data_IF_863808319054
#
_entry.id   IF_863808319054
#
_cell.length_a   1.000
_cell.length_b   1.000
_cell.length_c   1.000
_cell.angle_alpha   90.00
_cell.angle_beta   90.00
_cell.angle_gamma   90.00
#
_symmetry.space_group_name_H-M   'P 1'
#
loop_
_entity.id
_entity.type
_entity.pdbx_description
1 polymer ?
#
# COMPACT_ATOMS: atom_id res chain seq x y z
N UNK A 1 13.47 -27.42 -13.61
CA UNK A 1 13.06 -26.15 -12.51
C UNK A 1 14.67 -24.74 -12.80
N UNK A 2 13.56 -23.84 -13.28
CA UNK A 2 12.16 -23.22 -12.64
C UNK A 2 12.50 -22.05 -14.23
N UNK A 3 10.87 -22.56 -14.67
CA UNK A 3 10.69 -21.59 -15.64
C UNK A 3 9.63 -20.62 -14.61
N UNK A 4 10.00 -20.03 -14.14
CA UNK A 4 9.22 -19.22 -13.03
C UNK A 4 8.63 -18.21 -14.12
N UNK A 5 7.63 -18.15 -14.84
CA UNK A 5 7.50 -17.42 -16.20
C UNK A 5 7.32 -16.15 -16.18
N UNK A 6 7.47 -15.23 -17.42
CA UNK A 6 7.02 -13.41 -17.44
C UNK A 6 5.45 -13.73 -16.82
N UNK A 7 5.30 -14.53 -17.34
CA UNK A 7 3.05 -14.64 -16.61
C UNK A 7 3.10 -14.51 -15.20
N UNK A 8 3.51 -14.44 -14.11
CA UNK A 8 3.74 -14.50 -12.87
C UNK A 8 3.67 -13.00 -12.16
N UNK A 9 5.14 -13.00 -13.08
CA UNK A 9 5.68 -11.22 -12.53
C UNK A 9 3.96 -10.01 -13.09
N UNK A 10 3.62 -10.58 -14.73
CA UNK A 10 2.59 -9.70 -15.21
C UNK A 10 1.50 -10.18 -14.21
N UNK A 11 0.65 -11.41 -13.84
CA UNK A 11 -0.26 -11.62 -13.16
C UNK A 11 -0.51 -11.15 -11.69
N UNK A 12 0.75 -10.90 -10.95
CA UNK A 12 0.74 -10.09 -10.35
C UNK A 12 0.50 -8.33 -9.69
N UNK A 13 1.37 -7.86 -11.66
CA UNK A 13 1.42 -6.80 -11.60
C UNK A 13 -0.04 -6.37 -12.39
N UNK A 14 -0.98 -6.79 -13.06
CA UNK A 14 -2.41 -7.24 -13.69
C UNK A 14 -3.44 -6.70 -12.16
N UNK A 15 -3.33 -7.48 -10.96
CA UNK A 15 -4.19 -7.98 -10.22
C UNK A 15 -3.93 -6.34 -9.39
N UNK A 16 -2.87 -6.40 -9.10
CA UNK A 16 -2.47 -4.63 -8.16
C UNK A 16 -2.97 -3.98 -8.97
N UNK A 17 -3.02 -3.67 -10.05
CA UNK A 17 -3.88 -2.15 -11.09
C UNK A 17 -4.98 -2.49 -10.99
N UNK A 18 -5.31 -3.61 -10.96
CA UNK A 18 -6.97 -3.33 -11.03
C UNK A 18 -7.75 -3.16 -9.17
N UNK A 19 -6.88 -3.57 -8.44
CA UNK A 19 -6.91 -3.30 -7.09
C UNK A 19 -6.67 -1.80 -6.89
N UNK A 20 -5.44 -1.41 -7.42
CA UNK A 20 -5.75 0.02 -7.61
C UNK A 20 -6.92 1.00 -8.16
N UNK A 21 -7.55 0.66 -9.23
CA UNK A 21 -8.69 1.31 -9.78
C UNK A 21 -9.78 1.30 -9.24
N UNK A 22 -9.87 -0.13 -8.19
CA UNK A 22 -11.22 -0.10 -7.92
C UNK A 22 -11.04 0.83 -6.48
N UNK A 23 -9.70 0.95 -5.52
CA UNK A 23 -9.82 1.66 -4.95
C UNK A 23 -9.96 3.25 -5.02
N UNK A 24 -9.22 3.79 -6.58
CA UNK A 24 -9.85 5.12 -6.63
C UNK A 24 -11.37 5.37 -6.60
N UNK A 25 -12.15 4.13 -7.78
CA UNK A 25 -13.21 4.59 -7.55
C UNK A 25 -14.10 4.70 -6.51
N UNK A 26 -14.18 4.03 -4.98
CA UNK A 26 -14.44 3.69 -3.51
C UNK A 26 -14.16 5.67 -3.57
N UNK A 27 -12.80 5.58 -3.15
CA UNK A 27 -11.98 6.95 -2.86
C UNK A 27 -13.30 7.86 -3.38
N UNK A 28 -13.41 7.94 -5.02
CA UNK A 28 -14.06 9.06 -5.59
C UNK A 28 -15.80 8.92 -5.47
N UNK A 29 -16.35 7.61 -4.88
CA UNK A 29 -17.61 7.77 -4.38
C UNK A 29 -17.73 8.06 -3.05
N UNK A 30 -17.34 7.91 -1.87
CA UNK A 30 -17.04 8.28 -0.68
C UNK A 30 -16.83 10.02 -0.41
N UNK A 31 -16.16 10.32 -1.29
CA UNK A 31 -15.88 11.45 -1.43
C UNK A 31 -17.51 12.15 -2.27
N UNK A 32 -17.55 12.00 -2.84
CA UNK A 32 -18.80 12.51 -3.40
C UNK A 32 -20.18 12.79 -2.39
N UNK A 33 -19.84 11.25 -1.96
CA UNK A 33 -21.16 11.03 -0.49
C UNK A 33 -20.87 12.00 0.24
N UNK A 34 -19.76 12.18 0.07
CA UNK A 34 -19.45 13.36 1.57
C UNK A 34 -19.94 15.13 1.42
N UNK A 35 -19.51 15.32 -0.04
CA UNK A 35 -19.62 16.32 -0.56
C UNK A 35 -21.49 16.96 -0.50
N UNK A 36 -22.07 15.59 -0.91
CA UNK A 36 -23.22 15.71 -1.09
C UNK A 36 -24.42 15.94 -0.09
N UNK A 37 -24.51 16.93 -0.13
CA UNK A 37 -25.19 17.46 1.26
C UNK A 37 -26.99 16.45 1.41
N UNK A 38 -27.40 15.62 0.16
CA UNK A 38 -28.48 15.23 0.60
C UNK A 38 -28.66 13.73 0.57
N UNK A 39 -27.71 13.53 0.78
CA UNK A 39 -26.80 11.74 0.97
C UNK A 39 -26.62 11.90 2.45
N UNK A 40 -25.78 13.14 2.93
CA UNK A 40 -25.09 12.93 4.19
C UNK A 40 -25.73 12.77 5.77
N UNK A 41 -27.56 13.53 4.58
CA UNK A 41 -28.60 13.69 6.33
C UNK A 41 -29.55 12.39 5.98
N UNK A 42 -28.97 11.20 5.10
CA UNK A 42 -29.84 9.54 5.33
C UNK A 42 -28.35 8.63 5.59
N UNK A 43 -27.15 9.28 5.68
CA UNK A 43 -26.21 8.05 6.68
C UNK A 43 -26.18 8.87 7.69
N UNK A 44 -26.58 9.66 8.42
CA UNK A 44 -26.43 9.97 9.98
C UNK A 44 -27.02 9.62 10.73
N UNK A 45 -27.62 8.23 10.48
CA UNK A 45 -28.72 7.73 11.36
C UNK A 45 -27.95 6.25 12.44
N UNK A 46 -26.67 6.29 12.33
CA UNK A 46 -26.03 5.87 13.73
C UNK A 46 -24.87 6.51 13.98
N UNK A 47 -24.86 6.85 15.36
CA UNK A 47 -24.01 6.97 16.39
C UNK A 47 -22.20 7.29 16.15
N UNK A 48 -21.98 8.42 16.56
CA UNK A 48 -21.04 9.72 15.79
C UNK A 48 -19.42 8.75 16.12
N UNK A 49 -19.11 7.81 15.80
CA UNK A 49 -18.35 6.65 16.15
C UNK A 49 -18.43 6.28 15.20
N UNK A 50 -19.06 5.82 14.49
CA UNK A 50 -18.69 4.75 13.14
C UNK A 50 -19.67 5.58 11.95
N UNK A 51 -19.46 6.77 11.07
CA UNK A 51 -20.08 7.03 9.86
C UNK A 51 -19.69 6.11 8.98
N UNK A 52 -20.65 5.23 8.04
CA UNK A 52 -19.89 4.58 7.27
C UNK A 52 -19.31 4.66 6.07
N UNK A 53 -19.58 6.10 6.08
CA UNK A 53 -18.76 6.86 4.89
C UNK A 53 -17.26 6.94 5.14
N UNK A 54 -16.64 7.51 6.62
CA UNK A 54 -15.38 7.40 6.81
C UNK A 54 -14.59 6.21 6.86
N UNK A 55 -15.32 4.84 7.37
CA UNK A 55 -14.98 3.51 7.12
C UNK A 55 -14.89 3.29 5.53
N UNK A 56 -15.54 3.92 4.34
CA UNK A 56 -15.49 3.63 3.52
C UNK A 56 -13.99 4.49 2.80
N UNK A 57 -13.72 5.54 3.24
CA UNK A 57 -12.94 6.55 2.64
C UNK A 57 -11.52 5.77 3.50
N UNK A 58 -11.41 5.77 4.71
CA UNK A 58 -10.76 4.71 5.34
C UNK A 58 -10.11 2.98 4.53
N UNK A 59 -11.27 2.47 4.12
CA UNK A 59 -10.83 1.20 3.60
C UNK A 59 -10.31 1.76 2.04
N UNK A 60 -11.18 2.44 1.33
CA UNK A 60 -10.54 2.85 -0.19
C UNK A 60 -9.37 3.28 0.04
N UNK A 61 -9.00 4.32 1.13
CA UNK A 61 -7.06 5.02 0.86
C UNK A 61 -6.57 3.61 1.40
N UNK A 62 -7.04 2.44 2.00
CA UNK A 62 -5.77 1.43 1.76
C UNK A 62 -5.99 0.61 0.99
N UNK A 63 -6.77 0.55 0.37
CA UNK A 63 -6.92 -0.03 -0.46
C UNK A 63 -5.56 0.25 -1.92
N UNK A 64 -5.75 1.38 -2.28
CA UNK A 64 -5.27 2.63 -3.46
C UNK A 64 -4.13 2.44 -2.87
N UNK A 65 -2.86 2.66 -1.38
CA UNK A 65 -1.82 2.82 -1.49
C UNK A 65 -1.40 1.34 -1.65
N UNK A 66 -2.08 0.45 -0.54
CA UNK A 66 -1.54 -1.15 -1.08
C UNK A 66 -1.87 -1.57 -2.76
N UNK A 67 -2.39 -1.03 -3.78
CA UNK A 67 -2.68 -1.71 -4.84
C UNK A 67 -1.24 -0.74 -5.82
N UNK A 68 -1.22 0.21 -5.26
CA UNK A 68 0.30 1.38 -5.80
C UNK A 68 1.40 0.96 -5.15
N UNK A 69 1.82 0.53 -3.94
CA UNK A 69 2.42 -0.11 -3.51
C UNK A 69 2.86 -1.46 -4.40
N UNK A 70 1.71 -2.56 -4.46
CA UNK A 70 1.86 -3.59 -5.49
C UNK A 70 2.16 -3.48 -7.25
N UNK A 71 1.88 -2.71 -7.57
CA UNK A 71 2.44 -2.07 -8.85
C UNK A 71 3.37 -1.84 -8.72
N UNK A 72 4.38 -1.13 -7.59
CA UNK A 72 5.29 -0.62 -7.76
C UNK A 72 6.60 -1.29 -7.11
N UNK A 73 6.05 -2.04 -6.29
CA UNK A 73 7.06 -3.65 -6.33
C UNK A 73 7.06 -4.39 -6.86
N UNK A 74 6.42 -5.02 -7.78
CA UNK A 74 6.07 -5.64 -9.29
C UNK A 74 7.14 -5.26 -10.10
N UNK A 75 7.28 -3.44 -10.69
CA UNK A 75 7.64 -3.02 -11.47
C UNK A 75 9.30 -3.02 -10.67
N UNK A 76 9.43 -2.51 -9.91
CA UNK A 76 11.13 -1.98 -9.58
C UNK A 76 11.62 -2.51 -7.79
N UNK A 77 12.30 -2.99 -8.13
CA UNK A 77 12.99 -4.10 -7.02
C UNK A 77 13.36 -3.40 -5.82
N UNK A 78 13.21 -1.43 -6.12
CA UNK A 78 13.72 -1.19 -4.40
C UNK A 78 13.25 0.05 -3.64
N UNK A 79 12.94 1.55 -4.69
CA UNK A 79 12.58 2.80 -4.53
C UNK A 79 11.56 3.48 -4.34
N UNK A 80 9.84 2.84 -4.27
CA UNK A 80 9.11 3.62 -4.20
C UNK A 80 8.72 3.42 -2.90
N UNK A 81 8.64 1.76 -1.98
CA UNK A 81 8.65 1.41 -0.68
C UNK A 81 8.89 2.99 0.29
N UNK A 82 10.75 3.53 -0.12
CA UNK A 82 10.89 3.95 0.93
C UNK A 82 10.35 5.70 0.48
N UNK A 83 9.92 6.03 -0.06
CA UNK A 83 9.38 7.22 -0.51
C UNK A 83 8.35 7.70 0.43
N UNK A 84 7.57 6.72 0.68
CA UNK A 84 6.13 6.67 1.18
C UNK A 84 6.53 6.41 2.51
N UNK A 85 7.15 6.24 3.44
CA UNK A 85 7.03 6.61 4.77
C UNK A 85 8.27 7.94 5.13
N UNK A 86 8.85 8.95 5.57
CA UNK A 86 9.40 10.08 6.09
C UNK A 86 10.22 9.16 6.75
N UNK A 87 11.01 8.10 6.47
CA UNK A 87 11.97 7.49 7.63
C UNK A 87 12.98 7.25 6.63
N UNK A 88 14.30 6.73 7.42
CA UNK A 88 16.18 6.41 6.68
C UNK A 88 15.97 4.49 7.94
N UNK A 89 16.42 3.88 6.66
CA UNK A 89 16.63 2.59 6.40
C UNK A 89 15.21 2.11 7.59
N UNK A 90 15.75 0.23 7.29
CA UNK A 90 14.53 -0.40 7.92
C UNK A 90 14.84 -0.82 9.82
N UNK A 91 15.94 -0.97 10.01
CA UNK A 91 16.15 -0.91 11.51
C UNK A 91 17.10 -0.15 11.94
N UNK A 92 18.32 -0.26 11.52
CA UNK A 92 19.48 0.54 12.27
C UNK A 92 19.57 1.69 11.03
N UNK A 93 18.77 2.25 10.35
CA UNK A 93 19.03 3.88 9.53
C UNK A 93 19.84 3.43 8.81
N UNK A 94 20.41 4.08 8.20
CA UNK A 94 21.51 4.59 7.25
C UNK A 94 22.44 3.42 6.97
N UNK A 95 23.05 2.65 7.98
CA UNK A 95 23.69 1.66 8.42
C UNK A 95 23.09 0.31 7.76
N UNK A 96 21.87 0.25 7.54
CA UNK A 96 21.50 -1.32 7.05
C UNK A 96 21.95 -0.91 5.17
N UNK A 97 22.12 -0.22 4.71
CA UNK A 97 22.78 0.14 3.75
C UNK A 97 24.31 0.05 2.96
N UNK A 98 24.90 -0.27 4.10
CA UNK A 98 26.48 0.11 3.90
C UNK A 98 27.51 0.59 3.80
N UNK A 99 28.52 0.56 3.61
CA UNK A 99 29.70 1.97 3.54
C UNK A 99 29.69 2.38 1.83
N UNK A 100 29.52 1.44 0.98
CA UNK A 100 29.66 1.48 -0.04
C UNK A 100 28.55 1.61 -1.17
N UNK A 101 28.53 2.53 -1.89
CA UNK A 101 27.69 3.37 -3.00
C UNK A 101 26.35 4.04 -2.64
N UNK A 102 26.76 5.51 -3.40
CA UNK A 102 25.83 6.45 -3.74
C UNK A 102 24.45 6.14 -3.05
N UNK A 103 24.12 6.17 -1.72
CA UNK A 103 22.78 5.95 -1.31
C UNK A 103 22.04 7.35 -0.74
N UNK A 104 22.97 8.22 -0.72
CA UNK A 104 22.26 9.93 -0.41
C UNK A 104 20.26 9.93 -0.70
N UNK A 105 19.82 9.05 -2.13
CA UNK A 105 18.76 9.66 -2.56
C UNK A 105 17.65 8.75 -1.78
N UNK A 106 17.77 7.69 -0.61
CA UNK A 106 17.36 6.85 0.32
C UNK A 106 16.42 7.48 1.46
N UNK A 107 17.58 8.50 2.03
CA UNK A 107 17.44 8.90 3.32
C UNK A 107 17.39 10.75 3.32
N UNK A 108 17.29 11.39 2.31
CA UNK A 108 17.12 12.52 2.03
C UNK A 108 15.63 13.02 2.26
N UNK A 109 15.73 14.13 3.25
CA UNK A 109 14.52 14.63 3.31
C UNK A 109 13.90 15.67 2.29
N UNK A 110 12.89 16.04 1.76
CA UNK A 110 12.28 16.50 1.77
C UNK A 110 12.42 17.84 1.87
N UNK A 111 12.46 19.14 0.72
CA UNK A 111 12.62 20.40 1.47
C UNK A 111 11.33 21.13 2.70
N UNK A 112 10.52 20.60 2.52
CA UNK A 112 9.34 20.66 2.91
C UNK A 112 9.09 20.68 4.80
N UNK A 113 10.13 19.71 5.06
CA UNK A 113 10.73 18.69 5.98
C UNK A 113 11.75 19.44 6.72
N UNK A 114 12.34 20.38 6.47
CA UNK A 114 13.67 21.04 6.93
C UNK A 114 13.69 21.62 7.93
N UNK A 115 14.34 21.30 9.59
CA UNK A 115 13.98 22.35 10.63
C UNK A 115 12.81 21.54 11.57
N UNK A 116 12.33 20.22 10.98
CA UNK A 116 11.30 19.50 11.92
C UNK A 116 12.28 18.76 12.76
N UNK A 117 11.56 17.98 13.83
CA UNK A 117 11.96 17.03 14.89
C UNK A 117 12.51 15.59 13.76
N UNK A 118 11.71 15.01 13.23
CA UNK A 118 11.93 14.49 12.18
C UNK A 118 13.28 14.23 10.92
N UNK A 119 13.78 15.35 10.95
CA UNK A 119 14.40 15.59 9.84
C UNK A 119 15.72 16.68 10.43
N UNK A 120 16.84 15.94 10.64
CA UNK A 120 18.01 16.35 10.66
C UNK A 120 19.26 16.56 10.12
N UNK A 121 19.86 17.53 9.25
CA UNK A 121 20.60 17.66 8.75
C UNK A 121 20.27 17.24 7.30
N UNK A 122 19.06 17.52 6.67
CA UNK A 122 18.42 16.82 5.56
C UNK A 122 18.33 15.42 5.55
N UNK A 123 17.86 14.90 6.74
CA UNK A 123 18.19 13.15 6.93
C UNK A 123 17.17 12.83 7.73
N UNK A 124 16.37 12.18 7.37
CA UNK A 124 15.04 11.35 7.98
C UNK A 124 16.08 10.60 9.50
N UNK A 125 15.32 10.90 10.75
CA UNK A 125 16.20 9.95 11.80
C UNK A 125 15.33 9.03 12.25
N UNK A 126 13.81 9.03 12.05
CA UNK A 126 12.73 7.78 12.35
C UNK A 126 13.57 6.68 11.41
N UNK A 127 13.62 4.78 12.17
CA UNK A 127 13.61 3.97 11.40
C UNK A 127 12.05 3.77 10.50
N UNK A 128 12.28 3.34 9.07
CA UNK A 128 11.00 2.88 9.13
C UNK A 128 10.39 1.67 9.93
N UNK A 129 11.02 0.91 10.19
CA UNK A 129 9.80 -0.06 10.69
C UNK A 129 9.68 0.25 12.28
N UNK A 130 10.02 1.34 13.18
CA UNK A 130 9.30 2.36 13.77
C UNK A 130 8.07 2.92 13.78
N UNK A 131 7.94 3.67 12.10
CA UNK A 131 6.77 4.09 11.96
C UNK A 131 6.21 3.28 11.58
N UNK A 132 6.54 1.66 10.84
CA UNK A 132 4.97 1.09 9.87
C UNK A 132 4.65 0.75 11.59
N UNK A 133 5.63 0.16 12.55
CA UNK A 133 4.97 -0.37 14.10
C UNK A 133 4.24 0.10 14.41
N UNK A 134 4.18 1.43 14.50
CA UNK A 134 3.12 2.58 15.22
C UNK A 134 1.92 2.64 14.45
N UNK A 135 2.43 2.23 13.19
CA UNK A 135 0.82 2.31 12.06
C UNK A 135 0.02 1.19 12.79
N UNK A 136 0.68 0.09 12.51
CA UNK A 136 -0.15 -1.18 12.73
C UNK A 136 -0.49 -1.49 14.33
N UNK A 137 0.13 -1.07 14.92
CA UNK A 137 -0.22 -0.90 16.58
C UNK A 137 -1.32 -0.32 16.94
N UNK A 138 -1.54 0.69 16.02
CA UNK A 138 -3.00 2.01 16.23
C UNK A 138 -4.07 1.16 15.15
N UNK A 139 -3.38 0.39 14.31
CA UNK A 139 -4.72 -0.16 13.41
C UNK A 139 -5.31 -1.46 13.12
N UNK A 140 -4.31 -2.55 14.01
CA UNK A 140 -4.05 -3.90 13.39
C UNK A 140 -4.82 -4.90 12.93
N UNK A 141 -6.06 -4.63 13.93
CA UNK A 141 -7.24 -5.68 13.19
C UNK A 141 -8.10 -5.48 12.07
N UNK A 142 -7.75 -4.14 11.36
CA UNK A 142 -8.43 -3.34 10.38
C UNK A 142 -7.17 -3.83 8.97
N UNK A 143 -5.68 -3.69 9.38
CA UNK A 143 -4.73 -4.01 8.57
C UNK A 143 -4.78 -5.54 8.05
N UNK A 144 -4.82 -6.32 9.28
CA UNK A 144 -5.07 -7.67 9.53
C UNK A 144 -5.93 -8.16 8.20
N UNK A 145 -7.52 -8.00 8.85
CA UNK A 145 -8.54 -8.43 8.03
C UNK A 145 -8.59 -8.34 6.87
N UNK A 146 -8.00 -6.95 6.44
CA UNK A 146 -7.41 -6.51 4.93
C UNK A 146 -6.01 -7.29 4.04
N UNK A 147 -5.49 -7.61 4.82
CA UNK A 147 -4.61 -8.32 4.06
C UNK A 147 -4.61 -10.17 4.45
N UNK A 148 -5.49 -10.40 5.12
CA UNK A 148 -5.62 -12.10 4.84
C UNK A 148 -6.77 -11.78 3.76
N UNK A 149 -7.51 -11.19 3.87
CA UNK A 149 -8.40 -11.19 2.59
C UNK A 149 -8.36 -11.10 1.38
N UNK A 150 -7.15 -10.07 1.14
CA UNK A 150 -6.55 -9.94 -0.16
C UNK A 150 -5.21 -11.28 -0.44
N UNK A 151 -4.52 -11.66 0.57
CA UNK A 151 -4.11 -12.59 0.28
C UNK A 151 -4.70 -13.95 0.08
N UNK A 152 -6.11 -14.38 0.42
CA UNK A 152 -6.98 -15.45 0.05
C UNK A 152 -7.53 -15.29 -1.38
N UNK A 153 -7.91 -13.71 -1.80
CA UNK A 153 -8.04 -13.62 -3.32
C UNK A 153 -7.20 -13.38 -4.22
N UNK A 154 -5.76 -13.31 -3.70
CA UNK A 154 -4.91 -13.58 -5.03
C UNK A 154 -4.53 -15.27 -4.95
N UNK A 155 -4.67 -15.54 -3.75
CA UNK A 155 -3.78 -17.30 -3.78
C UNK A 155 -4.95 -18.50 -4.67
N UNK A 156 -6.15 -17.31 -4.98
CA UNK A 156 -7.43 -18.33 -5.46
C UNK A 156 -7.25 -17.96 -7.03
N UNK A 157 -6.78 -16.53 -7.11
CA UNK A 157 -6.91 -15.88 -8.36
C UNK A 157 -5.53 -16.68 -9.23
N UNK A 158 -4.52 -16.90 -8.64
CA UNK A 158 -3.66 -17.73 -9.14
C UNK A 158 -3.67 -19.06 -9.12
N UNK A 159 -4.41 -19.87 -8.77
CA UNK A 159 -4.76 -21.14 -8.30
C UNK A 159 -4.99 -21.14 -9.90
N UNK A 160 -6.42 -20.26 -10.14
CA UNK A 160 -7.85 -20.25 -11.21
C UNK A 160 -6.78 -20.10 -12.55
N UNK A 161 -5.96 -19.45 -12.50
CA UNK A 161 -5.11 -19.15 -13.34
C UNK A 161 -4.09 -20.04 -14.00
N UNK A 162 -3.61 -21.33 -13.40
CA UNK A 162 -2.72 -22.44 -13.26
C UNK A 162 -3.52 -23.25 -13.93
N UNK A 163 -4.44 -23.21 -13.14
CA UNK A 163 -5.96 -24.32 -13.60
C UNK A 163 -5.80 -24.22 -15.41
N UNK A 164 -6.43 -22.92 -15.37
CA UNK A 164 -6.92 -22.71 -17.09
C UNK A 164 -5.93 -22.96 -17.92
N UNK A 165 -4.56 -22.01 -17.57
CA UNK A 165 -3.25 -22.47 -18.65
C UNK A 165 -2.74 -23.96 -18.46
N UNK A 166 -3.00 -24.88 -18.15
CA UNK A 166 -3.23 -26.28 -18.14
C UNK A 166 -4.48 -26.78 -19.03
N UNK A 167 -5.24 -26.23 -18.86
CA UNK A 167 -6.60 -26.56 -19.69
C UNK A 167 -6.31 -26.29 -21.11
N UNK A 168 -6.15 -25.28 -21.55
CA UNK A 168 -5.47 -24.70 -22.47
C UNK A 168 -4.22 -25.51 -23.16
N UNK A 169 -3.47 -25.55 -22.53
CA UNK A 169 -2.25 -26.44 -23.30
C UNK A 169 -2.20 -28.28 -23.73
N UNK A 170 -3.33 -28.86 -22.81
CA UNK A 170 -4.00 -29.74 -23.16
C UNK A 170 -5.17 -29.89 -24.61
N UNK A 171 -5.51 -28.95 -25.12
CA UNK A 171 -6.37 -28.99 -26.25
C UNK A 171 -5.54 -28.19 -27.38
#
# INVERSE_FOLDING_TARGET
>A
MAGVSSCMKYSMFIFNFLFWIIGCFILGASIWIRVSKDIQEEFKTESSMFSPVNLLIAVGSVIMVLGFLGCCGAMKESQCMLLLYKCCGLLNGKTDWGENLLSNHGCECDQTDIGTSDCVKNQYVKTCATVITEIFKKNMVIVMGIAFGLAFIEIVGMVFSMSLYCQIQKK
#
